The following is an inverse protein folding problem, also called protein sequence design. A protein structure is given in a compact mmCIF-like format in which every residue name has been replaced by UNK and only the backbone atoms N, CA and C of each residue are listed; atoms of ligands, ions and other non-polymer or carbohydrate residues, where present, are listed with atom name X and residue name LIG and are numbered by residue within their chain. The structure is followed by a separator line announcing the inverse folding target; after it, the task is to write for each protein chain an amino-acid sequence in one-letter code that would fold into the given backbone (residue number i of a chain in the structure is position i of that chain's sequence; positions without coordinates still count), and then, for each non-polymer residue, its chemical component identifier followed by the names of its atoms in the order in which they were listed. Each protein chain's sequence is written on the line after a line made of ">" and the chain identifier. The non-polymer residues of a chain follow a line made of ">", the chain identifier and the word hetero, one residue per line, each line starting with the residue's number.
data_IF_754575226998
#
_entry.id   IF_754575226998
#
_cell.length_a   1.000
_cell.length_b   1.000
_cell.length_c   1.000
_cell.angle_alpha   90.00
_cell.angle_beta   90.00
_cell.angle_gamma   90.00
#
_symmetry.space_group_name_H-M   'P 1'
#
loop_
_entity.id
_entity.type
_entity.pdbx_description
1 polymer ?
#
# COMPACT_ATOMS: atom_id res chain seq x y z
N UNK A 1 -27.93 17.85 15.47
CA UNK A 1 -26.52 17.15 15.74
C UNK A 1 -25.93 17.51 14.46
N UNK A 2 -25.09 18.41 14.99
CA UNK A 2 -23.87 18.71 13.78
C UNK A 2 -23.30 17.82 13.13
N UNK A 3 -23.58 17.45 11.63
CA UNK A 3 -23.04 16.50 10.57
C UNK A 3 -21.63 17.04 10.86
N UNK A 4 -20.27 16.21 11.67
CA UNK A 4 -19.11 15.99 11.86
C UNK A 4 -18.56 16.34 10.22
N UNK A 5 -17.82 17.34 10.14
CA UNK A 5 -17.11 17.29 8.95
C UNK A 5 -16.52 15.87 8.38
N UNK A 6 -16.59 15.56 7.12
CA UNK A 6 -16.09 14.61 6.95
C UNK A 6 -14.67 14.68 6.76
N UNK A 7 -13.61 13.55 7.17
CA UNK A 7 -11.93 14.35 7.67
C UNK A 7 -11.02 14.45 6.23
N UNK A 8 -10.67 15.03 6.21
CA UNK A 8 -9.65 15.22 4.87
C UNK A 8 -9.06 13.77 4.06
N UNK A 9 -8.29 12.89 5.51
CA UNK A 9 -7.47 12.75 5.06
C UNK A 9 -7.71 11.17 6.39
N UNK A 10 -8.09 9.95 6.13
CA UNK A 10 -7.82 8.87 7.57
C UNK A 10 -6.43 8.11 6.56
N UNK A 11 -5.42 8.01 8.20
CA UNK A 11 -4.64 7.60 8.21
C UNK A 11 -4.68 5.63 8.27
N UNK A 12 -4.44 4.50 8.10
CA UNK A 12 -4.65 3.38 7.98
C UNK A 12 -3.31 2.48 8.38
N UNK A 13 -3.61 2.29 9.63
CA UNK A 13 -2.40 1.57 10.33
C UNK A 13 -2.76 -0.16 10.68
N UNK A 14 -2.14 -0.95 10.07
CA UNK A 14 -2.29 -2.10 10.40
C UNK A 14 -1.44 -3.08 11.14
N UNK A 15 -1.79 -3.59 12.29
CA UNK A 15 -0.31 -3.62 13.42
C UNK A 15 -0.88 -5.66 13.71
N UNK A 16 0.16 -6.16 14.35
CA UNK A 16 0.33 -7.57 14.77
C UNK A 16 1.42 -7.89 15.45
N UNK A 17 1.02 -7.98 17.22
CA UNK A 17 2.55 -8.45 17.81
C UNK A 17 3.34 -7.31 17.47
N UNK A 18 3.25 -6.34 17.28
CA UNK A 18 4.20 -4.72 17.03
C UNK A 18 4.55 -4.24 17.51
N UNK A 19 4.32 -4.09 19.41
CA UNK A 19 4.44 -2.84 20.22
C UNK A 19 5.93 -2.24 19.88
N UNK A 20 6.79 -2.55 19.72
CA UNK A 20 7.89 -2.00 20.21
C UNK A 20 8.06 -0.90 18.61
N UNK A 21 7.54 -1.89 17.54
CA UNK A 21 7.52 -0.61 16.31
C UNK A 21 6.69 0.43 15.89
N UNK A 22 5.42 -0.26 16.59
CA UNK A 22 4.13 0.75 16.77
C UNK A 22 4.44 2.15 17.66
N UNK A 23 5.22 1.64 18.69
CA UNK A 23 5.64 2.90 19.20
C UNK A 23 5.75 4.51 18.78
N UNK A 24 7.16 4.25 18.10
CA UNK A 24 7.85 5.32 17.27
C UNK A 24 6.68 5.84 15.82
N UNK A 25 6.07 4.83 15.73
CA UNK A 25 4.56 4.93 14.40
C UNK A 25 3.37 6.03 14.71
N UNK A 26 2.99 5.68 15.91
CA UNK A 26 1.85 6.41 17.29
C UNK A 26 2.66 7.97 17.28
N UNK A 27 3.80 7.68 18.16
CA UNK A 27 4.22 9.33 18.27
C UNK A 27 4.74 10.07 16.73
N UNK A 28 5.16 9.75 15.45
CA UNK A 28 4.78 10.64 14.43
C UNK A 28 3.82 10.92 14.19
N UNK A 29 2.62 10.06 14.24
CA UNK A 29 1.39 10.22 14.08
C UNK A 29 0.52 11.50 14.94
N UNK A 30 0.58 11.08 16.12
CA UNK A 30 0.37 12.20 17.24
C UNK A 30 0.90 13.52 16.95
N UNK A 31 2.05 13.85 16.61
CA UNK A 31 2.55 15.01 16.22
C UNK A 31 2.21 15.84 14.75
N UNK A 32 2.50 14.78 13.68
CA UNK A 32 2.22 15.02 12.16
C UNK A 32 0.99 15.17 11.34
N UNK A 33 0.17 14.52 12.41
CA UNK A 33 -1.32 14.24 11.65
C UNK A 33 -1.90 15.58 11.48
N UNK A 34 -2.57 16.06 10.58
CA UNK A 34 -3.26 16.76 9.71
C UNK A 34 -4.32 17.16 10.86
N UNK A 35 -4.79 18.12 11.32
CA UNK A 35 -6.13 18.71 11.95
C UNK A 35 -7.40 18.34 11.34
N UNK A 36 -8.22 18.05 10.25
CA UNK A 36 -8.64 17.18 9.55
C UNK A 36 -8.87 15.95 9.24
N UNK A 37 -8.01 14.92 10.06
CA UNK A 37 -8.06 13.83 9.74
C UNK A 37 -8.27 12.97 11.07
N UNK A 38 -8.25 11.39 10.65
CA UNK A 38 -8.48 9.83 11.66
C UNK A 38 -7.31 9.24 11.12
N UNK A 39 -7.11 8.70 12.79
CA UNK A 39 -6.33 7.32 12.17
C UNK A 39 -7.10 6.03 12.32
N UNK A 40 -7.55 5.26 11.93
CA UNK A 40 -7.88 3.89 12.22
C UNK A 40 -6.65 3.14 12.27
N UNK A 41 -6.51 2.49 13.23
CA UNK A 41 -5.75 0.90 13.40
C UNK A 41 -6.52 -0.19 13.45
N UNK A 42 -5.97 -1.15 12.89
CA UNK A 42 -6.52 -2.21 11.97
C UNK A 42 -5.29 -3.64 13.21
N UNK A 43 -6.13 -3.99 14.15
CA UNK A 43 -5.74 -4.97 15.07
C UNK A 43 -5.64 -6.24 14.79
N UNK A 44 -4.79 -7.48 14.65
CA UNK A 44 -5.02 -8.52 13.88
C UNK A 44 -5.54 -9.58 14.82
N UNK A 45 -5.59 -9.20 16.32
CA UNK A 45 -5.19 -9.61 17.61
C UNK A 45 -4.00 -10.06 17.76
N UNK A 46 -3.50 -8.76 18.51
CA UNK A 46 -2.44 -9.14 19.24
C UNK A 46 -2.23 -9.19 20.61
N UNK A 47 -1.54 -9.67 21.50
CA UNK A 47 -1.37 -10.37 22.75
C UNK A 47 0.05 -9.78 23.44
N UNK A 48 0.88 -9.13 23.21
CA UNK A 48 2.34 -8.54 23.52
C UNK A 48 1.96 -7.11 23.72
N UNK A 49 0.94 -6.69 24.44
CA UNK A 49 0.31 -5.64 24.58
C UNK A 49 0.13 -4.09 23.93
N UNK A 50 0.37 -4.48 22.84
CA UNK A 50 -0.09 -3.60 21.67
C UNK A 50 -1.73 -2.62 21.73
N UNK A 51 -2.95 -3.34 21.99
CA UNK A 51 -3.93 -2.39 22.33
C UNK A 51 -3.67 -2.01 23.51
N UNK A 52 -2.87 -1.85 24.92
CA UNK A 52 -2.49 -1.39 26.09
C UNK A 52 -1.78 -0.12 25.60
N UNK A 53 -0.59 -0.42 24.76
CA UNK A 53 0.04 0.94 24.16
C UNK A 53 -1.46 2.14 23.38
N UNK A 54 -1.82 0.88 22.61
CA UNK A 54 -2.86 2.26 21.96
C UNK A 54 -3.63 2.67 22.49
N UNK A 55 -4.05 2.31 23.55
CA UNK A 55 -5.27 3.03 24.50
C UNK A 55 -4.37 4.15 25.15
N UNK A 56 -3.16 4.41 25.45
CA UNK A 56 -2.20 5.36 25.78
C UNK A 56 -2.24 6.93 25.10
N UNK A 57 -2.33 6.59 23.87
CA UNK A 57 -3.02 7.78 22.88
C UNK A 57 -3.88 7.78 22.31
N UNK A 58 -5.34 7.26 22.61
CA UNK A 58 -6.55 7.42 22.46
C UNK A 58 -7.06 9.38 23.08
N UNK A 59 -6.43 10.28 23.64
CA UNK A 59 -6.63 11.57 23.76
C UNK A 59 -5.90 12.42 22.67
N UNK A 60 -4.61 11.85 22.53
CA UNK A 60 -3.61 12.63 21.80
C UNK A 60 -3.66 12.19 20.52
N UNK A 61 -4.41 11.41 19.67
CA UNK A 61 -4.91 11.13 18.54
C UNK A 61 -6.51 11.74 18.24
N UNK A 62 -6.85 12.58 17.24
CA UNK A 62 -7.88 12.96 17.39
C UNK A 62 -8.53 11.89 16.30
N UNK A 63 -9.80 11.72 16.53
CA UNK A 63 -10.66 10.63 15.63
C UNK A 63 -9.91 9.15 15.69
N UNK A 64 -8.85 8.67 16.59
CA UNK A 64 -8.33 7.61 16.70
C UNK A 64 -9.27 6.43 16.67
N UNK A 65 -9.70 5.47 16.06
CA UNK A 65 -10.40 4.38 16.41
C UNK A 65 -9.62 3.25 16.23
N UNK A 66 -9.84 2.24 16.61
CA UNK A 66 -9.49 0.61 16.58
C UNK A 66 -10.36 -0.58 16.53
N UNK A 67 -10.09 -1.21 15.48
CA UNK A 67 -10.81 -2.56 14.71
C UNK A 67 -9.94 -3.33 14.93
N UNK A 68 -10.79 -4.47 15.51
CA UNK A 68 -9.87 -5.88 16.33
C UNK A 68 -10.52 -6.57 14.58
N UNK A 69 -9.68 -7.36 13.83
CA UNK A 69 -9.95 -8.22 12.99
C UNK A 69 -8.90 -9.62 13.05
N UNK A 70 -10.32 -10.40 12.97
CA UNK A 70 -9.15 -12.02 13.29
C UNK A 70 -9.18 -12.79 11.99
N UNK A 71 -9.26 -12.01 10.85
CA UNK A 71 -9.17 -12.55 9.40
C UNK A 71 -7.48 -12.47 9.24
N UNK A 72 -7.01 -13.35 8.63
CA UNK A 72 -5.74 -13.55 8.29
C UNK A 72 -4.96 -13.00 7.04
N UNK A 73 -4.43 -11.85 7.16
CA UNK A 73 -2.96 -11.03 6.75
C UNK A 73 -3.30 -9.40 6.48
N UNK A 74 -2.16 -9.17 6.06
CA UNK A 74 -2.00 -7.57 5.99
C UNK A 74 -2.99 -6.58 5.51
N UNK A 75 -3.40 -7.45 3.51
CA UNK A 75 -3.90 -6.28 3.15
C UNK A 75 -5.55 -6.62 3.19
N UNK A 76 -6.04 -7.88 4.17
CA UNK A 76 -7.48 -7.95 4.39
C UNK A 76 -7.50 -6.96 5.66
N UNK A 77 -6.44 -6.56 6.38
CA UNK A 77 -6.54 -5.62 7.47
C UNK A 77 -6.56 -4.47 6.97
N UNK A 78 -5.63 -4.02 5.57
CA UNK A 78 -5.71 -2.98 4.62
C UNK A 78 -6.79 -2.70 4.26
N UNK A 79 -7.50 -3.42 3.88
CA UNK A 79 -9.26 -3.17 3.26
C UNK A 79 -10.03 -3.05 4.02
N UNK A 80 -10.11 -3.65 5.59
CA UNK A 80 -11.09 -3.28 6.66
C UNK A 80 -10.64 -2.01 7.23
N UNK A 81 -9.22 -1.37 7.03
CA UNK A 81 -9.43 0.30 7.46
C UNK A 81 -9.89 0.91 6.63
N UNK A 82 -9.67 0.54 5.11
CA UNK A 82 -10.42 1.41 3.89
C UNK A 82 -11.89 1.78 4.13
N UNK A 83 -12.48 0.35 4.22
CA UNK A 83 -13.87 0.41 4.26
C UNK A 83 -14.42 1.10 5.41
N UNK A 84 -13.53 0.87 6.96
CA UNK A 84 -14.46 1.75 8.66
C UNK A 84 -13.97 3.48 7.73
N UNK A 85 -12.53 3.73 7.49
CA UNK A 85 -12.40 5.06 7.38
C UNK A 85 -13.71 6.01 6.79
N UNK A 86 -14.04 7.26 6.69
CA UNK A 86 -14.68 8.26 6.77
C UNK A 86 -14.02 9.40 5.82
N UNK A 87 -12.42 8.98 5.88
CA UNK A 87 -12.00 10.22 5.70
C UNK A 87 -12.05 10.36 3.60
N UNK A 88 -12.06 11.45 3.27
CA UNK A 88 -12.10 11.68 1.35
C UNK A 88 -10.46 10.98 0.88
N UNK A 89 -9.66 10.97 1.68
CA UNK A 89 -8.36 10.00 0.94
C UNK A 89 -7.94 9.13 1.91
N UNK A 90 -6.81 8.36 1.71
CA UNK A 90 -6.66 7.38 2.65
C UNK A 90 -5.06 7.51 2.80
N UNK A 91 -4.85 7.54 3.33
CA UNK A 91 -2.96 7.07 3.67
C UNK A 91 -2.49 5.99 4.12
N UNK A 92 -1.79 5.13 4.36
CA UNK A 92 -1.15 3.88 4.39
C UNK A 92 0.35 4.06 5.42
N UNK A 93 0.10 3.99 6.46
CA UNK A 93 1.32 3.87 7.42
C UNK A 93 1.62 2.72 8.57
N UNK A 94 1.92 1.31 7.89
CA UNK A 94 2.23 0.73 8.97
C UNK A 94 3.01 0.74 10.21
N UNK A 95 2.93 -0.49 11.16
CA UNK A 95 3.54 -0.38 12.28
C UNK A 95 4.94 -0.67 11.67
N UNK A 96 5.79 -0.11 12.31
CA UNK A 96 7.22 0.29 11.83
C UNK A 96 7.57 2.08 10.95
N UNK A 97 6.87 2.09 10.29
CA UNK A 97 6.89 3.32 9.64
C UNK A 97 6.66 4.54 10.29
N UNK A 98 7.05 5.53 9.93
CA UNK A 98 6.69 6.85 10.50
C UNK A 98 6.95 8.24 9.59
N UNK A 99 5.80 9.10 10.04
CA UNK A 99 5.47 10.70 8.60
C UNK A 99 6.80 10.93 8.54
N UNK A 100 7.42 11.25 7.83
CA UNK A 100 8.32 12.25 7.22
C UNK A 100 8.51 13.61 7.93
N UNK A 101 7.80 14.27 8.03
CA UNK A 101 7.68 15.74 8.70
C UNK A 101 6.00 16.34 8.82
N UNK A 102 5.65 17.06 9.77
CA UNK A 102 4.69 17.69 10.14
C UNK A 102 3.95 18.08 8.93
N UNK A 103 3.05 18.64 8.45
CA UNK A 103 1.86 18.99 7.23
C UNK A 103 2.46 18.54 5.57
N UNK A 104 3.21 17.44 6.04
CA UNK A 104 3.64 17.01 4.07
C UNK A 104 2.58 16.28 3.65
N UNK A 105 1.46 15.04 4.60
CA UNK A 105 0.61 14.58 4.45
C UNK A 105 -0.70 15.61 4.15
N UNK A 106 -1.28 16.26 5.07
CA UNK A 106 -2.22 17.42 4.55
C UNK A 106 -1.38 18.43 2.96
N UNK A 107 -0.37 18.82 2.70
CA UNK A 107 -0.03 19.19 1.37
C UNK A 107 -0.79 17.92 0.26
N UNK A 108 0.22 17.31 0.74
CA UNK A 108 -0.56 16.33 -0.80
C UNK A 108 -2.05 16.28 -1.17
N UNK A 109 -2.52 16.11 0.38
CA UNK A 109 -3.90 15.39 0.36
C UNK A 109 -4.68 16.67 -0.33
N UNK A 110 -4.54 17.55 0.58
CA UNK A 110 -5.09 19.05 -0.26
C UNK A 110 -4.54 19.18 -1.55
N UNK A 111 -3.21 19.29 -1.82
CA UNK A 111 -3.44 19.65 -3.40
C UNK A 111 -3.37 18.60 -4.69
N UNK A 112 -3.78 17.59 -3.87
CA UNK A 112 -4.24 16.31 -4.62
C UNK A 112 -6.55 16.32 -4.67
N UNK A 113 -6.95 17.46 -3.94
CA UNK A 113 -8.22 17.71 -3.79
C UNK A 113 -8.73 19.10 -5.05
N UNK A 114 -9.61 18.92 -5.91
CA UNK A 114 -9.93 19.20 -7.00
C UNK A 114 -8.90 18.55 -7.90
N UNK A 115 -8.62 17.70 -8.32
CA UNK A 115 -7.53 17.80 -9.47
C UNK A 115 -8.47 15.77 -9.62
N UNK A 116 -8.19 15.87 -10.88
CA UNK A 116 -9.11 14.35 -11.70
C UNK A 116 -8.63 13.24 -11.16
N UNK A 117 -7.33 13.24 -10.38
CA UNK A 117 -6.32 12.07 -9.93
C UNK A 117 -6.71 11.45 -8.74
N UNK A 118 -6.45 10.18 -9.03
CA UNK A 118 -7.31 9.27 -8.00
C UNK A 118 -6.04 8.77 -6.86
N UNK A 119 -4.68 9.08 -7.60
CA UNK A 119 -3.51 9.03 -6.99
C UNK A 119 -2.70 10.80 -6.52
N UNK A 120 -2.22 10.26 -4.92
CA UNK A 120 -1.30 11.38 -5.21
C UNK A 120 0.35 10.46 -5.00
N UNK A 121 1.29 10.57 -5.24
CA UNK A 121 2.78 10.09 -5.31
C UNK A 121 3.62 11.23 -4.79
N UNK A 122 4.64 10.31 -3.88
CA UNK A 122 5.20 11.76 -3.45
C UNK A 122 6.86 10.94 -2.96
N UNK A 123 7.55 11.49 -2.13
CA UNK A 123 8.92 10.98 -2.28
C UNK A 123 8.28 9.90 -0.65
N UNK A 124 9.55 9.00 -0.22
CA UNK A 124 9.96 8.36 0.93
C UNK A 124 11.55 8.16 1.54
N UNK A 125 11.76 7.86 2.79
CA UNK A 125 12.80 8.06 3.10
C UNK A 125 13.15 6.40 3.39
N UNK A 126 13.68 6.21 2.85
CA UNK A 126 14.72 4.66 3.12
C UNK A 126 15.34 4.61 4.13
N UNK A 127 15.52 4.36 5.31
CA UNK A 127 16.15 4.73 6.45
C UNK A 127 17.63 3.96 6.56
N UNK A 128 17.52 2.63 6.58
CA UNK A 128 18.98 1.77 6.46
C UNK A 128 19.64 1.78 4.87
N UNK A 129 18.80 2.82 3.70
CA UNK A 129 19.96 2.60 3.06
C UNK A 129 20.30 4.07 3.31
N UNK A 130 19.61 5.26 3.79
CA UNK A 130 20.06 6.45 4.19
C UNK A 130 19.65 7.24 3.08
N UNK A 131 18.43 6.93 2.20
CA UNK A 131 18.55 7.85 0.56
C UNK A 131 16.92 8.15 1.00
N UNK A 132 16.49 9.22 0.00
CA UNK A 132 14.90 9.34 -0.48
C UNK A 132 14.89 8.79 -1.64
N UNK A 133 13.45 8.29 -1.90
CA UNK A 133 13.11 7.54 -3.35
C UNK A 133 11.85 8.33 -3.88
N UNK A 134 12.26 8.58 -4.69
CA UNK A 134 11.43 9.53 -5.17
C UNK A 134 11.36 10.82 -5.62
N UNK A 135 10.32 12.27 -5.30
CA UNK A 135 8.94 11.21 -6.53
C UNK A 135 10.20 11.21 -7.55
N UNK A 136 9.43 10.28 -8.33
CA UNK A 136 9.25 10.49 -9.88
C UNK A 136 8.68 11.04 -10.88
N UNK A 137 9.04 11.54 -11.68
CA UNK A 137 7.27 11.56 -12.97
C UNK A 137 7.22 10.42 -13.37
N UNK A 138 5.73 10.30 -13.05
CA UNK A 138 4.91 8.86 -13.31
C UNK A 138 4.88 8.54 -14.81
N UNK A 139 4.71 7.54 -15.13
CA UNK A 139 5.27 6.66 -16.76
C UNK A 139 3.77 5.17 -16.69
N UNK A 140 3.23 4.88 -16.94
CA UNK A 140 2.70 3.81 -16.19
C UNK A 140 3.30 2.69 -17.20
N UNK A 141 3.17 2.82 -18.47
CA UNK A 141 4.60 1.68 -18.92
C UNK A 141 5.75 1.12 -17.83
N UNK A 142 6.13 2.39 -17.68
CA UNK A 142 7.81 2.34 -16.98
C UNK A 142 7.54 1.46 -15.65
N UNK A 143 6.47 2.01 -14.70
CA UNK A 143 5.92 1.42 -13.15
C UNK A 143 4.99 0.05 -13.96
N UNK A 144 4.85 -0.10 -14.80
CA UNK A 144 3.77 -1.63 -14.63
C UNK A 144 5.08 -2.74 -15.45
N UNK A 145 6.45 -2.21 -16.08
CA UNK A 145 7.74 -2.91 -16.43
C UNK A 145 8.27 -2.66 -14.68
N UNK A 146 8.01 -2.62 -13.74
CA UNK A 146 8.84 -2.34 -12.85
C UNK A 146 10.33 -1.54 -12.66
N UNK A 147 10.37 -0.25 -13.53
CA UNK A 147 11.67 0.09 -13.90
C UNK A 147 11.44 1.76 -13.01
N UNK A 148 10.79 1.87 -12.57
CA UNK A 148 10.48 3.40 -11.21
C UNK A 148 10.07 2.34 -10.39
N UNK A 149 10.52 3.02 -8.88
CA UNK A 149 10.31 2.55 -7.66
C UNK A 149 8.90 3.36 -6.70
N UNK A 150 7.67 3.25 -7.41
CA UNK A 150 6.77 4.11 -6.37
C UNK A 150 6.52 2.97 -5.47
N UNK A 151 6.62 3.83 -4.15
CA UNK A 151 6.39 2.95 -3.11
C UNK A 151 5.19 3.27 -2.48
N UNK A 152 4.32 2.55 -2.03
CA UNK A 152 2.78 2.32 -1.40
C UNK A 152 3.00 4.07 0.10
N UNK A 153 3.49 3.79 0.71
CA UNK A 153 3.96 4.58 1.96
C UNK A 153 4.54 6.41 1.34
N UNK A 154 4.85 6.39 0.18
CA UNK A 154 4.67 7.63 -0.85
C UNK A 154 3.78 8.17 -1.87
N UNK A 155 2.12 7.56 -0.82
CA UNK A 155 0.97 7.51 -1.76
C UNK A 155 -0.15 7.51 -1.11
N UNK A 156 -1.02 8.82 -1.23
CA UNK A 156 -2.32 9.24 -1.10
C UNK A 156 -3.10 8.39 -2.22
N UNK A 157 -4.23 8.02 -1.47
CA UNK A 157 -5.06 7.32 -2.43
C UNK A 157 -6.44 8.12 -2.65
N UNK A 158 -7.42 8.15 -3.49
CA UNK A 158 -9.08 8.56 -2.90
C UNK A 158 -9.36 7.16 -2.68
N UNK A 159 -9.99 7.72 -1.50
CA UNK A 159 -10.99 6.47 -1.24
C UNK A 159 -11.87 6.06 -1.63
N UNK A 160 -12.56 6.47 -2.29
CA UNK A 160 -13.73 5.79 -3.04
C UNK A 160 -13.12 5.30 -4.24
N UNK A 161 -12.53 5.44 -5.33
CA UNK A 161 -11.65 4.92 -6.18
C UNK A 161 -10.76 3.59 -5.69
N UNK A 162 -10.52 3.77 -4.59
CA UNK A 162 -9.37 2.36 -4.09
C UNK A 162 -10.81 1.05 -3.41
N UNK A 163 -11.74 1.47 -2.92
CA UNK A 163 -12.87 0.59 -2.83
C UNK A 163 -13.42 0.23 -4.17
N UNK A 164 -13.65 1.09 -4.79
CA UNK A 164 -14.68 0.71 -6.51
C UNK A 164 -13.59 -0.23 -7.21
N UNK A 165 -12.25 -0.05 -6.96
CA UNK A 165 -11.72 -0.80 -7.80
C UNK A 165 -11.16 -2.50 -6.76
N UNK A 166 -12.03 -2.87 -5.84
CA UNK A 166 -12.07 -4.11 -5.12
C UNK A 166 -11.13 -3.82 -3.66
N UNK A 167 -10.06 -2.67 -3.54
CA UNK A 167 -9.24 -2.74 -2.59
C UNK A 167 -7.79 -3.55 -2.99
N UNK A 168 -6.71 -4.14 -1.72
CA UNK A 168 -5.80 -5.19 -2.33
C UNK A 168 -6.48 -6.43 -2.00
N UNK A 169 -6.24 -6.75 -3.71
CA UNK A 169 -6.87 -8.14 -3.53
C UNK A 169 -5.51 -8.67 -3.26
N UNK A 170 -5.39 -10.27 -2.77
CA UNK A 170 -4.99 -10.61 -1.54
C UNK A 170 -4.21 -11.77 -2.57
N UNK A 171 -5.06 -12.04 -4.22
CA UNK A 171 -4.71 -13.14 -4.77
C UNK A 171 -2.80 -12.61 -5.53
N UNK A 172 -2.75 -11.47 -5.13
CA UNK A 172 -1.71 -10.38 -5.80
C UNK A 172 -0.60 -10.67 -4.62
N UNK A 173 -0.57 -11.18 -3.64
CA UNK A 173 0.43 -11.74 -2.48
C UNK A 173 1.11 -10.10 -2.37
N UNK A 174 2.35 -10.69 -2.31
CA UNK A 174 3.30 -9.29 -1.83
C UNK A 174 3.12 -7.91 -3.06
N UNK A 175 2.81 -8.57 -3.89
CA UNK A 175 2.23 -7.17 -5.01
C UNK A 175 0.67 -6.66 -5.13
N UNK A 176 0.19 -6.83 -4.15
CA UNK A 176 -1.05 -6.06 -4.06
C UNK A 176 -1.05 -4.46 -3.87
N UNK A 177 -0.03 -3.90 -3.27
CA UNK A 177 -0.07 -2.50 -3.48
C UNK A 177 0.25 -2.17 -4.42
N UNK A 178 0.96 -2.89 -6.07
CA UNK A 178 1.90 -2.52 -7.36
C UNK A 178 0.40 -2.90 -7.80
N UNK A 179 -0.25 -3.91 -7.42
CA UNK A 179 -1.46 -4.25 -8.38
C UNK A 179 -2.70 -3.08 -8.13
N UNK A 180 -2.98 -2.43 -7.32
CA UNK A 180 -3.80 -1.14 -6.99
C UNK A 180 -3.61 -0.16 -7.15
N UNK A 181 -2.44 0.18 -7.25
CA UNK A 181 -1.51 1.52 -7.91
C UNK A 181 -2.19 1.45 -9.00
N UNK A 182 -1.29 0.46 -10.00
CA UNK A 182 -1.53 -0.04 -11.34
C UNK A 182 -2.75 0.34 -11.82
N UNK A 183 -3.99 -0.44 -10.86
CA UNK A 183 -5.48 -0.66 -11.83
C UNK A 183 -6.11 0.78 -11.49
N UNK A 184 -5.77 1.51 -10.59
CA UNK A 184 -6.07 3.34 -10.42
C UNK A 184 -5.53 4.19 -11.23
N UNK A 185 -3.94 4.20 -11.62
CA UNK A 185 -3.27 4.64 -12.57
C UNK A 185 -3.39 4.44 -14.04
N UNK A 186 -4.50 3.21 -14.47
CA UNK A 186 -4.77 3.10 -15.73
C UNK A 186 -5.97 4.27 -16.28
N UNK A 187 -6.50 4.45 -15.55
CA UNK A 187 -7.47 5.52 -15.92
C UNK A 187 -7.47 6.77 -15.36
N UNK A 188 -6.55 7.16 -14.50
CA UNK A 188 -6.15 8.47 -13.75
C UNK A 188 -4.75 8.36 -13.58
N UNK A 189 -3.90 9.75 -14.41
CA UNK A 189 -2.78 9.41 -14.24
C UNK A 189 -2.41 10.06 -12.81
N UNK A 190 -1.45 9.67 -11.69
CA UNK A 190 -0.98 10.15 -10.58
C UNK A 190 -0.75 11.46 -10.79
N UNK A 191 -1.04 12.45 -9.59
CA UNK A 191 -0.26 13.60 -9.81
C UNK A 191 0.86 13.12 -8.38
N UNK A 192 1.82 14.56 -8.73
CA UNK A 192 3.48 13.78 -8.42
C UNK A 192 3.54 15.35 -7.55
N UNK A 193 3.91 14.72 -6.35
CA UNK A 193 4.18 15.88 -4.98
C UNK A 193 5.73 15.93 -4.50
N UNK A 194 6.24 17.24 -4.51
CA UNK A 194 8.25 17.38 -4.12
C UNK A 194 7.57 16.85 -2.46
N UNK A 195 6.95 16.75 -1.95
CA UNK A 195 6.97 16.15 -0.36
C UNK A 195 7.50 14.93 0.09
N UNK A 196 8.26 15.02 0.99
CA UNK A 196 8.40 13.46 1.80
C UNK A 196 6.88 12.88 2.97
N UNK A 197 6.69 11.76 2.54
CA UNK A 197 5.13 11.26 3.37
C UNK A 197 6.04 10.54 4.42
N UNK A 198 6.90 9.43 4.15
CA UNK A 198 7.06 8.66 5.48
C UNK A 198 8.89 8.39 5.50
N UNK A 199 9.27 8.35 6.69
CA UNK A 199 10.37 7.17 6.62
C UNK A 199 10.00 5.69 7.23
N UNK A 200 10.37 4.92 6.33
CA UNK A 200 10.70 3.45 6.53
C UNK A 200 11.98 2.84 6.41
N UNK A 201 12.06 1.55 7.70
CA UNK A 201 13.38 1.08 7.64
C UNK A 201 13.68 0.19 6.81
N UNK A 202 12.99 -0.10 5.75
CA UNK A 202 13.35 -1.37 4.86
C UNK A 202 13.51 -2.68 5.42
N UNK A 203 13.48 -3.82 4.29
CA UNK A 203 13.20 -5.33 4.37
C UNK A 203 11.96 -5.70 4.84
N UNK A 204 10.97 -4.87 4.30
CA UNK A 204 9.71 -5.14 4.37
C UNK A 204 9.51 -6.55 3.76
N UNK A 205 7.82 -7.28 3.59
CA UNK A 205 7.57 -8.22 3.31
C UNK A 205 7.92 -7.76 1.61
N UNK A 206 7.39 -6.40 0.92
CA UNK A 206 7.78 -6.31 -0.57
C UNK A 206 8.90 -5.74 -1.02
N UNK A 207 9.51 -5.96 -0.23
CA UNK A 207 11.57 -5.72 -0.66
C UNK A 207 12.05 -7.12 -0.67
N UNK A 208 11.14 -8.54 0.25
CA UNK A 208 11.61 -9.84 -0.30
C UNK A 208 11.20 -10.64 -1.52
N UNK A 209 12.77 -10.50 -2.47
CA UNK A 209 12.36 -10.90 -3.54
C UNK A 209 11.86 -12.48 -3.57
N UNK A 210 10.34 -12.58 -3.74
CA UNK A 210 9.30 -14.17 -3.64
C UNK A 210 9.87 -14.64 -5.45
N UNK A 211 9.64 -15.79 -5.38
CA UNK A 211 9.81 -16.40 -6.33
C UNK A 211 8.63 -16.20 -7.52
N UNK A 212 7.28 -15.91 -6.86
CA UNK A 212 6.53 -15.63 -7.86
C UNK A 212 6.39 -14.22 -8.41
N UNK A 213 7.11 -13.79 -7.89
CA UNK A 213 7.11 -11.74 -8.68
C UNK A 213 6.81 -11.81 -9.89
N UNK A 214 7.56 -12.63 -10.96
CA UNK A 214 7.49 -11.90 -12.01
C UNK A 214 6.47 -12.89 -12.59
N UNK A 215 5.44 -13.49 -12.31
CA UNK A 215 4.22 -14.34 -12.50
C UNK A 215 2.82 -12.97 -12.11
N UNK A 216 3.30 -12.83 -10.78
CA UNK A 216 2.38 -11.73 -9.99
C UNK A 216 2.15 -10.36 -11.04
N UNK A 217 3.39 -9.96 -11.18
CA UNK A 217 3.51 -8.48 -12.16
C UNK A 217 3.01 -8.80 -13.56
N UNK A 218 2.96 -10.27 -14.13
CA UNK A 218 2.54 -10.55 -15.34
C UNK A 218 1.07 -10.71 -15.04
N UNK A 219 0.24 -10.79 -14.30
CA UNK A 219 -0.87 -10.85 -13.64
C UNK A 219 -1.69 -9.65 -13.72
N UNK A 220 -0.58 -8.69 -13.24
CA UNK A 220 -1.18 -7.01 -13.14
C UNK A 220 -1.24 -6.41 -14.25
N UNK A 221 -0.33 -6.76 -14.48
CA UNK A 221 0.10 -6.16 -16.33
C UNK A 221 -1.61 -5.91 -17.28
N UNK A 222 -2.08 -7.55 -17.35
CA UNK A 222 -3.15 -8.01 -18.02
C UNK A 222 -3.79 -7.17 -17.43
N UNK A 223 -4.38 -7.44 -16.08
CA UNK A 223 -5.39 -6.60 -15.65
C UNK A 223 -5.48 -5.09 -15.67
N UNK A 224 -4.07 -4.42 -15.51
CA UNK A 224 -4.09 -3.15 -15.47
C UNK A 224 -4.16 -2.73 -16.91
N UNK A 225 -4.37 -3.50 -18.09
CA UNK A 225 -4.39 -2.61 -19.46
C UNK A 225 -3.08 -2.23 -20.19
N UNK A 226 -1.68 -2.13 -19.41
CA UNK A 226 -0.49 -1.87 -20.43
C UNK A 226 -0.02 -2.71 -21.16
N UNK A 227 -0.18 -3.65 -21.35
CA UNK A 227 0.34 -4.50 -22.74
C UNK A 227 -0.86 -4.83 -23.79
N UNK A 228 -0.24 -4.81 -25.07
CA UNK A 228 -0.76 -5.41 -25.73
C UNK A 228 -0.13 -7.09 -26.23
N UNK A 229 -0.90 -7.60 -27.05
CA UNK A 229 -0.87 -9.00 -27.45
C UNK A 229 0.89 -9.50 -27.25
N UNK A 230 1.57 -8.61 -27.94
CA UNK A 230 2.73 -9.22 -27.81
C UNK A 230 3.13 -9.06 -26.30
N UNK A 231 2.97 -7.79 -26.15
CA UNK A 231 3.82 -7.57 -24.61
C UNK A 231 3.37 -8.65 -23.35
N UNK A 232 1.65 -9.04 -23.78
CA UNK A 232 1.55 -10.24 -22.55
C UNK A 232 2.16 -11.67 -22.83
N UNK A 233 2.45 -11.73 -23.91
CA UNK A 233 3.32 -13.44 -24.48
C UNK A 233 4.99 -12.69 -24.22
N UNK A 234 5.10 -11.57 -24.17
CA UNK A 234 6.44 -11.44 -24.03
C UNK A 234 7.03 -11.73 -22.43
N UNK A 235 5.34 -10.29 -21.32
CA UNK A 235 6.04 -10.76 -20.16
C UNK A 235 5.27 -12.16 -19.56
N UNK A 236 4.36 -12.99 -20.06
CA UNK A 236 4.51 -14.73 -19.87
C UNK A 236 5.90 -15.70 -20.39
N UNK A 237 6.71 -15.52 -21.23
CA UNK A 237 7.67 -15.96 -21.77
C UNK A 237 8.81 -15.54 -20.59
N UNK A 238 8.61 -14.32 -20.46
CA UNK A 238 9.80 -13.94 -18.99
C UNK A 238 9.32 -14.32 -17.85
N UNK A 239 8.22 -14.22 -17.29
CA UNK A 239 7.93 -15.10 -16.34
C UNK A 239 8.10 -16.34 -15.97
N UNK A 240 7.50 -17.18 -17.24
CA UNK A 240 8.01 -18.67 -17.62
C UNK A 240 9.55 -18.90 -17.58
N UNK A 241 10.70 -18.19 -18.44
CA UNK A 241 11.90 -18.33 -17.85
C UNK A 241 12.54 -18.09 -17.33
N UNK A 242 11.98 -17.01 -16.25
CA UNK A 242 12.42 -17.19 -15.22
C UNK A 242 12.40 -18.03 -13.57
N UNK A 243 10.84 -18.70 -14.01
CA UNK A 243 10.92 -19.89 -13.58
C UNK A 243 11.39 -21.10 -13.83
N UNK A 244 11.72 -21.70 -15.14
CA UNK A 244 12.07 -22.71 -14.95
C UNK A 244 14.00 -22.43 -15.36
N UNK A 245 14.41 -21.23 -15.06
CA UNK A 245 15.94 -21.32 -14.85
C UNK A 245 16.72 -21.46 -13.42
N UNK A 246 15.31 -21.35 -12.51
CA UNK A 246 15.79 -21.75 -10.75
C UNK A 246 14.62 -23.05 -10.87
N UNK A 247 14.68 -23.33 -11.59
CA UNK A 247 13.45 -24.71 -10.61
C UNK A 247 13.56 -25.96 -11.39
N UNK A 248 13.68 -25.81 -13.10
CA UNK A 248 13.14 -27.01 -13.69
C UNK A 248 11.83 -27.06 -13.71
N UNK A 249 11.73 -28.35 -15.11
CA UNK A 249 10.16 -28.01 -16.02
C UNK A 249 9.18 -28.69 -14.12
N UNK A 250 9.58 -29.30 -13.33
CA UNK A 250 8.92 -30.36 -12.85
C UNK A 250 7.97 -29.40 -11.29
N UNK A 251 8.49 -28.59 -10.87
CA UNK A 251 8.02 -28.08 -9.87
C UNK A 251 7.40 -26.66 -10.16
N UNK A 252 7.80 -26.16 -11.40
CA UNK A 252 7.12 -25.27 -11.71
C UNK A 252 5.23 -25.36 -12.23
N UNK A 253 5.05 -26.78 -12.31
CA UNK A 253 3.32 -26.92 -12.69
C UNK A 253 2.11 -27.08 -11.14
N UNK A 254 3.16 -27.21 -10.54
CA UNK A 254 2.14 -27.18 -9.16
C UNK A 254 2.10 -26.41 -8.13
N UNK A 255 3.11 -25.19 -8.98
CA UNK A 255 2.42 -23.54 -8.27
C UNK A 255 1.78 -22.83 -8.88
N UNK A 256 0.76 -23.49 -10.26
CA UNK A 256 0.31 -23.09 -11.06
C UNK A 256 -1.46 -23.26 -10.98
N UNK A 257 -1.80 -24.51 -10.46
CA UNK A 257 -2.71 -25.03 -9.73
C UNK A 257 -3.70 -25.70 -11.07
N UNK A 258 -2.46 -25.82 -11.46
CA UNK A 258 -3.04 -26.84 -13.24
C UNK A 258 -2.94 -28.17 -12.61
N UNK A 259 -3.88 -28.65 -12.28
CA UNK A 259 -4.14 -30.10 -12.26
C UNK A 259 -3.75 -30.42 -13.55
N UNK A 260 -2.97 -31.87 -13.29
CA UNK A 260 -2.45 -32.69 -14.72
C UNK A 260 -4.07 -33.52 -15.18
N UNK A 261 -4.80 -32.88 -16.14
CA UNK A 261 -5.91 -33.60 -16.92
C UNK A 261 -4.73 -35.73 -16.94
N UNK A 262 -5.12 -36.14 -16.17
CA UNK A 262 -4.61 -37.20 -16.54
C UNK A 262 -4.94 -37.67 -17.79
N UNK A 263 -4.23 -38.66 -18.43
CA UNK A 263 -4.46 -39.57 -19.10
C UNK A 263 -3.98 -41.01 -18.57
#
# INVERSE_FOLDING_TARGET
>A
MSRKSEPLISVVTVVLNDRERLRPTLESLRTGLPNDSELVIVDGGSTDGTLDLIETYGSAIPRLRVIHQTSKGLYAAMNEGSRAAQGRYLYFLNAGDRLAQQGELEAVATGLAGRPSTLGLASVVHETAGRVVGPYDFDLRRFLHGKVPYNHQGTVFQRQALLAVGGYNPEFGIMADFAVMALLARDNKPEVFTQVLAMYEGGGISEVRGREIPYLMHKVRCEAGGLDRMGRLGSWGFALAQGLRRHGLSTFRSGMGLRSSSV
#
